data_IF_400146230144
#
_entry.id   IF_400146230144
#
_cell.length_a   1.000
_cell.length_b   1.000
_cell.length_c   1.000
_cell.angle_alpha   90.00
_cell.angle_beta   90.00
_cell.angle_gamma   90.00
#
_symmetry.space_group_name_H-M   'P 1'
#
loop_
_entity.id
_entity.type
_entity.pdbx_description
1 polymer ?
#
# COMPACT_ATOMS: atom_id res chain seq x y z
N UNK A 1 -13.39 3.82 11.32
CA UNK A 1 -12.12 3.39 10.72
C UNK A 1 -12.81 1.68 9.88
N UNK A 2 -14.02 0.86 10.84
CA UNK A 2 -14.33 -0.39 10.02
C UNK A 2 -14.77 -0.05 8.39
N UNK A 3 -16.19 0.63 8.72
CA UNK A 3 -16.88 1.30 7.65
C UNK A 3 -15.89 1.92 6.60
N UNK A 4 -14.55 2.76 6.61
CA UNK A 4 -13.73 3.31 6.05
C UNK A 4 -13.66 2.17 4.61
N UNK A 5 -12.29 1.35 5.90
CA UNK A 5 -12.08 -0.12 5.65
C UNK A 5 -12.93 -1.07 4.57
N UNK A 6 -14.18 -0.88 4.38
CA UNK A 6 -15.08 -1.17 3.78
C UNK A 6 -15.30 -0.94 2.43
N UNK A 7 -15.18 0.54 2.77
CA UNK A 7 -15.38 1.09 1.24
C UNK A 7 -14.08 1.19 0.45
N UNK A 8 -12.95 1.64 1.18
CA UNK A 8 -12.03 1.22 0.47
C UNK A 8 -11.78 0.06 -0.07
N UNK A 9 -12.34 -1.07 0.03
CA UNK A 9 -12.36 -2.22 -0.47
C UNK A 9 -13.64 -2.46 -1.76
N UNK A 10 -14.69 -1.63 -1.42
CA UNK A 10 -15.57 -2.02 -2.35
C UNK A 10 -15.51 -1.11 -3.45
N UNK A 11 -14.33 0.02 -3.33
CA UNK A 11 -13.75 0.99 -4.50
C UNK A 11 -12.82 -0.05 -5.22
N UNK A 12 -11.73 -0.68 -4.03
CA UNK A 12 -10.73 -1.48 -4.97
C UNK A 12 -11.55 -2.63 -5.93
N UNK A 13 -12.42 -2.79 -5.90
CA UNK A 13 -13.31 -4.33 -6.58
C UNK A 13 -14.18 -3.79 -7.75
N UNK A 14 -14.45 -2.17 -7.61
CA UNK A 14 -14.59 -2.05 -8.55
C UNK A 14 -13.69 -1.54 -9.92
N UNK A 15 -12.36 -0.73 -9.74
CA UNK A 15 -11.15 -0.88 -10.14
C UNK A 15 -10.64 -2.08 -10.65
N UNK A 16 -10.60 -3.36 -10.42
CA UNK A 16 -10.65 -4.43 -10.57
C UNK A 16 -11.85 -4.27 -11.68
N UNK A 17 -13.16 -4.42 -11.16
CA UNK A 17 -13.86 -4.61 -12.70
C UNK A 17 -13.43 -3.38 -14.03
N UNK A 18 -13.02 -2.67 -13.81
CA UNK A 18 -12.52 -1.26 -14.59
C UNK A 18 -11.28 -2.28 -15.31
N UNK A 19 -10.52 -2.25 -15.06
CA UNK A 19 -9.22 -2.88 -14.91
C UNK A 19 -9.06 -3.90 -16.28
N UNK A 20 -10.19 -5.41 -15.71
CA UNK A 20 -10.31 -6.27 -16.65
C UNK A 20 -11.22 -5.78 -17.75
N UNK A 21 -12.03 -4.99 -17.71
CA UNK A 21 -12.71 -4.45 -19.11
C UNK A 21 -11.49 -3.71 -20.01
N UNK A 22 -10.86 -2.91 -19.82
CA UNK A 22 -10.00 -2.32 -20.33
C UNK A 22 -8.70 -3.31 -20.72
N UNK A 23 -8.85 -4.55 -19.67
CA UNK A 23 -7.59 -5.57 -19.89
C UNK A 23 -8.18 -6.55 -21.70
N UNK A 24 -9.47 -6.48 -21.63
CA UNK A 24 -9.46 -7.43 -22.80
C UNK A 24 -10.42 -6.47 -23.78
N UNK A 25 -10.61 -4.79 -23.72
CA UNK A 25 -10.60 -4.48 -24.84
C UNK A 25 -9.05 -4.10 -25.31
N UNK A 26 -7.95 -4.07 -24.74
CA UNK A 26 -6.45 -4.25 -25.17
C UNK A 26 -6.15 -5.16 -25.89
N UNK A 27 -6.54 -6.75 -25.23
CA UNK A 27 -6.32 -7.93 -25.80
C UNK A 27 -7.08 -8.27 -27.33
N UNK A 28 -8.21 -7.14 -27.25
CA UNK A 28 -8.98 -7.92 -28.70
C UNK A 28 -8.12 -6.76 -29.63
N UNK A 29 -7.67 -5.83 -29.64
CA UNK A 29 -6.90 -4.51 -30.23
C UNK A 29 -5.23 -5.02 -30.30
N UNK A 30 -4.80 -6.01 -29.98
CA UNK A 30 -3.54 -6.64 -29.92
C UNK A 30 -2.50 -6.02 -29.24
N UNK A 31 -2.84 -4.80 -28.59
CA UNK A 31 -1.83 -3.72 -27.72
C UNK A 31 -1.38 -4.19 -26.52
N UNK A 32 -0.64 -5.02 -26.79
CA UNK A 32 0.68 -5.68 -25.93
C UNK A 32 0.75 -5.16 -24.55
N UNK A 33 1.27 -4.37 -24.96
CA UNK A 33 2.29 -3.09 -24.07
C UNK A 33 1.37 -2.82 -23.19
N UNK A 34 -0.27 -2.01 -23.66
CA UNK A 34 -1.35 -1.58 -22.85
C UNK A 34 -1.55 -2.77 -22.00
N UNK A 35 -1.71 -4.29 -22.32
CA UNK A 35 -2.21 -5.20 -22.18
C UNK A 35 -1.65 -5.75 -20.24
N UNK A 36 0.18 -5.50 -21.29
CA UNK A 36 1.36 -5.62 -19.96
C UNK A 36 0.65 -5.07 -18.72
N UNK A 37 0.59 -3.43 -19.10
CA UNK A 37 0.77 -2.36 -17.82
C UNK A 37 -0.61 -2.52 -17.21
N UNK A 38 -1.57 -2.79 -17.45
CA UNK A 38 -2.68 -3.03 -16.87
C UNK A 38 -2.99 -4.43 -16.05
N UNK A 39 -2.61 -5.47 -16.47
CA UNK A 39 -2.05 -6.32 -15.38
C UNK A 39 -1.25 -6.54 -14.41
N UNK A 40 -0.40 -5.76 -14.71
CA UNK A 40 0.42 -4.74 -13.54
C UNK A 40 -0.61 -4.30 -12.48
N UNK A 41 -1.47 -3.29 -12.88
CA UNK A 41 -2.57 -2.45 -11.79
C UNK A 41 -3.25 -3.46 -11.38
N UNK A 42 -3.60 -4.82 -12.21
CA UNK A 42 -4.48 -5.76 -11.26
C UNK A 42 -3.89 -6.06 -10.35
N UNK A 43 -2.81 -6.41 -10.85
CA UNK A 43 -2.11 -7.36 -9.44
C UNK A 43 -1.98 -6.43 -8.33
N UNK A 44 -1.49 -5.30 -8.23
CA UNK A 44 -1.39 -4.32 -7.81
C UNK A 44 -2.77 -3.66 -6.64
N UNK A 45 -4.07 -3.66 -7.17
CA UNK A 45 -5.10 -3.65 -6.34
C UNK A 45 -5.33 -4.83 -6.19
N UNK A 46 -5.31 -6.13 -6.57
CA UNK A 46 -5.76 -7.18 -5.92
C UNK A 46 -4.86 -7.54 -4.97
N UNK A 47 -3.49 -7.12 -4.07
CA UNK A 47 -2.55 -7.13 -3.06
C UNK A 47 -3.35 -6.05 -2.15
N UNK A 48 -3.26 -5.00 -2.47
CA UNK A 48 -3.82 -3.73 -1.60
C UNK A 48 -5.58 -4.22 -1.15
N UNK A 49 -6.25 -4.88 -2.31
CA UNK A 49 -7.60 -5.12 -1.30
C UNK A 49 -6.96 -6.52 -1.05
N UNK A 50 -6.39 -7.91 -0.62
CA UNK A 50 -6.15 -8.14 0.25
C UNK A 50 -5.24 -7.97 1.24
N UNK A 51 -4.78 -6.95 1.25
CA UNK A 51 -4.37 -5.97 3.09
C UNK A 51 -5.20 -5.46 3.36
N UNK A 52 -5.87 -4.79 2.71
CA UNK A 52 -7.27 -3.95 3.33
C UNK A 52 -8.19 -5.30 4.22
N UNK A 53 -8.49 -6.34 3.77
CA UNK A 53 -9.30 -7.57 3.94
C UNK A 53 -8.66 -7.95 5.22
N UNK A 54 -7.19 -8.26 5.07
CA UNK A 54 -6.64 -8.65 6.57
C UNK A 54 -6.27 -7.75 7.88
N UNK A 55 -6.51 -6.31 6.90
CA UNK A 55 -6.78 -5.49 8.49
C UNK A 55 -8.15 -5.39 8.95
N UNK A 56 -8.99 -5.65 8.26
CA UNK A 56 -10.71 -5.90 8.49
C UNK A 56 -10.82 -6.91 9.34
N UNK A 57 -9.94 -8.35 9.27
CA UNK A 57 -10.45 -9.64 9.75
C UNK A 57 -9.46 -9.24 11.44
N UNK A 58 -8.24 -8.52 11.11
CA UNK A 58 -7.52 -8.39 12.20
C UNK A 58 -8.12 -7.71 13.27
N UNK A 59 -8.73 -5.91 13.02
CA UNK A 59 -9.79 -5.41 13.69
C UNK A 59 -10.75 -6.54 14.34
N UNK A 60 -11.63 -7.19 13.66
CA UNK A 60 -13.01 -8.07 13.72
C UNK A 60 -12.03 -8.83 15.20
N UNK A 61 -10.59 -9.73 14.77
CA UNK A 61 -10.42 -10.60 15.68
C UNK A 61 -10.09 -9.64 17.12
N UNK A 62 -9.31 -8.47 17.15
CA UNK A 62 -8.97 -7.50 18.18
C UNK A 62 -10.55 -7.26 19.47
N UNK A 63 -11.71 -7.05 18.43
CA UNK A 63 -12.58 -6.84 18.78
C UNK A 63 -13.92 -7.83 19.71
N UNK A 64 -13.42 -9.23 19.09
CA UNK A 64 -13.64 -10.59 19.86
C UNK A 64 -12.80 -10.96 20.72
N UNK A 65 -11.84 -10.46 21.10
CA UNK A 65 -11.07 -10.97 22.13
C UNK A 65 -11.05 -10.14 22.92
N UNK A 66 -11.21 -8.42 23.37
CA UNK A 66 -11.56 -7.75 24.22
C UNK A 66 -13.20 -7.75 24.58
N UNK A 67 -13.59 -9.00 24.96
CA UNK A 67 -14.80 -8.45 25.76
C UNK A 67 -14.35 -6.59 26.40
N UNK A 68 -15.62 -6.48 27.23
CA UNK A 68 -15.55 -4.91 28.12
C UNK A 68 -14.87 -5.08 29.27
N UNK A 69 -13.28 -4.95 28.83
CA UNK A 69 -12.45 -3.94 29.97
C UNK A 69 -12.11 -2.71 29.45
N UNK A 70 -12.58 -2.19 30.08
CA UNK A 70 -12.12 -0.65 29.88
C UNK A 70 -10.81 -0.30 29.47
N UNK A 71 -11.14 0.61 28.58
CA UNK A 71 -9.50 1.26 28.22
C UNK A 71 -9.08 1.76 29.27
N UNK A 72 -7.42 1.62 29.13
CA UNK A 72 -6.69 1.79 29.63
C UNK A 72 -5.84 3.28 28.72
N UNK A 73 -6.01 3.93 28.73
CA UNK A 73 -5.30 5.04 28.26
C UNK A 73 -3.92 5.51 29.14
N UNK A 74 -2.57 4.52 28.43
CA UNK A 74 -1.34 4.61 28.57
C UNK A 74 -0.38 6.23 27.83
N UNK A 75 -0.87 7.23 28.16
CA UNK A 75 -0.64 8.61 28.09
C UNK A 75 0.35 8.21 28.61
N UNK A 76 1.56 8.13 27.95
CA UNK A 76 3.11 9.01 28.00
C UNK A 76 4.38 9.00 27.56
N UNK A 77 5.17 9.38 26.88
CA UNK A 77 5.61 9.31 25.75
C UNK A 77 7.31 9.47 25.96
N UNK A 78 8.08 9.23 24.60
CA UNK A 78 9.28 9.44 24.79
C UNK A 78 10.13 8.42 24.77
N UNK A 79 10.86 7.50 23.91
CA UNK A 79 12.22 7.96 23.64
C UNK A 79 12.49 7.06 21.97
N UNK A 80 12.72 7.92 21.18
CA UNK A 80 13.61 7.77 20.38
C UNK A 80 14.49 8.56 20.64
N UNK A 81 15.89 8.00 21.11
CA UNK A 81 16.89 7.89 19.58
C UNK A 81 17.76 6.69 19.76
N UNK A 82 17.65 5.90 18.59
CA UNK A 82 18.89 5.60 17.88
C UNK A 82 19.30 6.11 16.52
N UNK A 83 19.73 6.99 16.35
CA UNK A 83 20.74 7.79 15.64
C UNK A 83 21.26 6.59 14.42
N UNK A 84 20.80 6.21 13.70
CA UNK A 84 20.66 5.70 12.49
C UNK A 84 21.30 6.57 11.36
N UNK A 85 22.53 7.67 11.35
CA UNK A 85 22.95 8.52 10.79
C UNK A 85 23.81 7.59 9.64
N UNK A 86 22.62 7.77 8.42
CA UNK A 86 22.99 7.19 7.05
C UNK A 86 24.31 8.49 6.87
N UNK A 87 25.45 8.11 6.67
CA UNK A 87 26.75 9.18 5.96
C UNK A 87 25.95 9.45 4.65
N UNK A 88 25.31 10.74 4.40
CA UNK A 88 25.24 11.48 2.71
C UNK A 88 26.28 10.95 1.84
N UNK A 89 25.64 10.28 0.47
CA UNK A 89 26.52 10.19 -0.57
C UNK A 89 27.61 11.59 -0.77
N UNK A 90 28.63 10.90 -0.56
CA UNK A 90 29.94 12.02 -0.27
C UNK A 90 30.13 12.98 -2.28
N UNK A 91 29.62 14.21 -1.92
CA UNK A 91 29.89 14.77 -3.27
C UNK A 91 31.48 14.62 -4.32
N UNK A 92 31.33 13.92 -5.27
CA UNK A 92 32.70 13.78 -5.75
C UNK A 92 33.02 15.03 -6.26
N UNK A 93 33.72 15.86 -6.21
CA UNK A 93 34.77 16.86 -6.84
C UNK A 93 35.42 16.35 -8.10
N UNK A 94 35.33 17.14 -8.68
CA UNK A 94 36.10 16.66 -9.82
C UNK A 94 37.06 17.89 -10.05
N UNK A 95 38.18 17.71 -9.55
CA UNK A 95 39.24 18.61 -9.64
C UNK A 95 39.57 18.51 -11.02
N UNK A 96 38.92 19.49 -12.39
CA UNK A 96 39.32 19.96 -13.50
C UNK A 96 41.17 20.60 -13.12
N UNK A 97 41.70 20.06 -12.81
CA UNK A 97 43.43 20.50 -13.31
C UNK A 97 43.44 20.75 -15.14
N UNK A 98 43.41 22.23 -15.44
CA UNK A 98 43.88 22.53 -16.39
C UNK A 98 45.22 22.44 -16.50
N UNK A 99 45.97 22.32 -17.37
CA UNK A 99 46.54 22.73 -18.20
C UNK A 99 47.71 21.68 -19.16
#
# INVERSE_FOLDING_TARGET
>A
MREMLLAQCDELDADLVTYGSALERYQRRGEQTQARRIRGMIRTAERERRAVQDLIANLEQRFLETGPARPQPASNPARHPVNRVHPHPSPHRVIRAGR
#
